data_IF_855630407684
#
_entry.id   IF_855630407684
#
_cell.length_a   1.000
_cell.length_b   1.000
_cell.length_c   1.000
_cell.angle_alpha   90.00
_cell.angle_beta   90.00
_cell.angle_gamma   90.00
#
_symmetry.space_group_name_H-M   'P 1'
#
loop_
_entity.id
_entity.type
_entity.pdbx_description
1 polymer ?
#
# COMPACT_ATOMS: atom_id res chain seq x y z
N UNK A 1 -38.77 7.08 -13.55
CA UNK A 1 -38.21 7.24 -12.28
C UNK A 1 -36.89 6.73 -11.64
N UNK A 2 -36.20 5.75 -12.86
CA UNK A 2 -35.12 5.11 -11.58
C UNK A 2 -33.88 5.64 -12.54
N UNK A 3 -33.43 6.22 -13.84
CA UNK A 3 -32.28 6.33 -14.16
C UNK A 3 -31.49 7.47 -13.30
N UNK A 4 -32.23 8.77 -12.82
CA UNK A 4 -31.48 9.78 -12.03
C UNK A 4 -30.51 9.67 -10.55
N UNK A 5 -30.96 8.24 -10.06
CA UNK A 5 -30.25 7.23 -8.90
C UNK A 5 -29.31 7.07 -9.06
N UNK A 6 -28.66 6.81 -10.71
CA UNK A 6 -27.49 5.91 -10.55
C UNK A 6 -26.49 6.91 -11.25
N UNK A 7 -27.16 8.18 -11.57
CA UNK A 7 -25.93 8.81 -12.26
C UNK A 7 -25.53 10.16 -11.02
N UNK A 8 -26.15 9.78 -9.80
CA UNK A 8 -25.87 10.81 -9.05
C UNK A 8 -24.49 9.61 -7.93
N UNK A 9 -24.68 8.66 -7.91
CA UNK A 9 -23.70 7.42 -7.41
C UNK A 9 -22.13 7.85 -8.43
N UNK A 10 -22.39 7.38 -9.74
CA UNK A 10 -21.35 7.45 -10.26
C UNK A 10 -20.21 8.73 -10.52
N UNK A 11 -21.13 10.02 -10.30
CA UNK A 11 -20.82 11.49 -10.07
C UNK A 11 -19.89 11.16 -8.37
N UNK A 12 -20.47 11.10 -7.65
CA UNK A 12 -19.97 10.54 -5.93
C UNK A 12 -18.50 9.80 -6.03
N UNK A 13 -18.84 8.86 -6.74
CA UNK A 13 -17.45 8.19 -6.84
C UNK A 13 -16.41 8.95 -7.71
N UNK A 14 -16.58 9.37 -8.74
CA UNK A 14 -15.07 9.97 -9.21
C UNK A 14 -14.89 11.12 -8.58
N UNK A 15 -15.01 12.19 -7.58
CA UNK A 15 -15.87 13.05 -6.93
C UNK A 15 -14.88 12.40 -5.54
N UNK A 16 -14.91 11.11 -5.39
CA UNK A 16 -14.04 10.56 -3.88
C UNK A 16 -12.62 9.68 -4.90
N UNK A 17 -12.56 9.65 -5.70
CA UNK A 17 -11.30 9.30 -6.47
C UNK A 17 -10.27 10.42 -6.54
N UNK A 18 -10.98 11.54 -7.07
CA UNK A 18 -10.51 13.03 -6.82
C UNK A 18 -9.79 13.43 -5.94
N UNK A 19 -10.28 13.13 -4.82
CA UNK A 19 -10.64 13.74 -3.59
C UNK A 19 -8.86 12.84 -2.38
N UNK A 20 -9.44 11.43 -3.21
CA UNK A 20 -8.17 10.69 -3.04
C UNK A 20 -6.98 10.70 -3.51
N UNK A 21 -7.14 11.75 -4.86
CA UNK A 21 -5.74 12.17 -5.09
C UNK A 21 -5.34 13.22 -5.11
N UNK A 22 -6.34 14.63 -4.58
CA UNK A 22 -5.63 15.66 -3.60
C UNK A 22 -5.65 15.08 -2.60
N UNK A 23 -5.43 14.48 -1.93
CA UNK A 23 -5.02 14.20 -0.06
C UNK A 23 -3.44 14.23 -0.58
N UNK A 24 -3.10 12.97 -1.04
CA UNK A 24 -2.02 12.27 -1.77
C UNK A 24 -0.92 13.65 -2.18
N UNK A 25 -1.25 14.75 -2.80
CA UNK A 25 -0.77 15.76 -3.75
C UNK A 25 -1.04 16.58 -2.95
N UNK A 26 -1.81 17.14 -1.59
CA UNK A 26 -1.79 18.30 -0.76
C UNK A 26 -1.32 17.59 0.74
N UNK A 27 -1.17 16.35 1.12
CA UNK A 27 -0.09 16.29 2.26
C UNK A 27 1.30 15.74 1.95
N UNK A 28 1.41 15.84 0.46
CA UNK A 28 2.77 15.94 0.25
C UNK A 28 3.35 17.30 0.69
N UNK A 29 2.58 18.70 -0.25
CA UNK A 29 3.40 19.99 -0.17
C UNK A 29 3.04 20.63 1.22
N UNK A 30 1.69 20.00 2.21
CA UNK A 30 1.65 21.28 3.25
C UNK A 30 2.88 20.42 4.37
N UNK A 31 3.60 19.55 4.30
CA UNK A 31 4.70 18.97 4.70
C UNK A 31 5.80 19.75 4.37
N UNK A 32 5.80 20.49 3.20
CA UNK A 32 7.15 20.75 2.50
C UNK A 32 7.40 22.44 2.47
N UNK A 33 6.56 23.26 3.60
CA UNK A 33 6.45 24.35 3.72
C UNK A 33 7.35 25.16 4.96
N UNK A 34 8.48 25.28 4.98
CA UNK A 34 8.92 26.25 5.73
C UNK A 34 8.28 27.38 5.62
N UNK A 35 8.28 28.44 7.01
CA UNK A 35 7.18 29.49 6.97
C UNK A 35 7.91 30.68 6.06
N UNK A 36 6.83 31.39 5.44
CA UNK A 36 7.46 32.29 4.81
C UNK A 36 8.26 33.71 4.98
N UNK A 37 9.17 33.68 5.45
CA UNK A 37 9.73 34.73 5.54
C UNK A 37 10.27 35.60 4.56
N UNK A 38 9.52 36.87 3.47
CA UNK A 38 10.02 37.51 2.36
C UNK A 38 10.65 38.74 3.04
N UNK A 39 11.04 39.64 2.17
CA UNK A 39 12.14 39.03 1.10
C UNK A 39 13.37 40.39 0.60
N UNK A 40 14.14 40.20 0.22
CA UNK A 40 15.36 41.30 0.14
C UNK A 40 16.47 40.15 -0.81
N UNK A 41 17.11 40.30 -2.06
CA UNK A 41 17.09 41.47 -3.10
C UNK A 41 18.07 40.82 -4.21
N UNK A 42 17.62 40.86 -5.12
CA UNK A 42 18.32 41.55 -6.64
C UNK A 42 19.17 40.46 -7.21
N UNK A 43 18.91 39.75 -8.72
CA UNK A 43 19.80 39.60 -9.59
C UNK A 43 21.03 39.74 -9.99
N UNK A 44 21.18 38.48 -11.06
CA UNK A 44 21.84 39.25 -12.81
C UNK A 44 22.05 37.64 -13.49
N UNK A 45 22.22 37.52 -14.45
CA UNK A 45 21.98 36.83 -15.46
C UNK A 45 23.89 36.66 -16.32
N UNK A 46 24.21 35.57 -16.94
CA UNK A 46 24.95 35.44 -17.91
C UNK A 46 26.05 34.14 -18.00
N UNK A 47 26.22 33.51 -19.04
CA UNK A 47 25.95 33.14 -20.32
C UNK A 47 27.27 32.34 -21.24
N UNK A 48 26.80 31.73 -22.23
CA UNK A 48 27.86 31.15 -22.86
C UNK A 48 28.07 29.78 -22.85
N UNK A 49 27.94 28.72 -23.11
CA UNK A 49 28.47 28.09 -24.43
C UNK A 49 29.65 27.12 -24.26
N UNK A 50 29.55 26.36 -25.39
CA UNK A 50 29.63 24.89 -25.82
C UNK A 50 31.21 24.29 -26.34
N UNK A 51 31.78 22.91 -26.00
CA UNK A 51 32.11 22.38 -27.43
C UNK A 51 31.88 21.02 -27.71
N UNK A 52 31.59 21.00 -29.36
CA UNK A 52 31.66 19.93 -30.00
C UNK A 52 32.72 19.14 -30.34
N UNK A 53 33.26 17.82 -30.43
CA UNK A 53 34.08 17.29 -31.58
C UNK A 53 33.21 15.74 -31.59
N UNK A 54 32.88 15.58 -32.88
CA UNK A 54 32.40 14.73 -33.32
C UNK A 54 33.11 13.68 -34.76
N UNK A 55 32.64 11.78 -33.77
CA UNK A 55 33.35 11.22 -35.55
C UNK A 55 32.78 10.23 -35.16
N UNK A 56 31.85 9.92 -36.53
CA UNK A 56 31.81 8.40 -37.02
C UNK A 56 32.52 8.21 -37.62
N UNK A 57 32.12 6.52 -38.47
CA UNK A 57 31.81 5.28 -38.23
C UNK A 57 32.33 4.03 -38.42
N UNK A 58 31.70 3.09 -38.14
CA UNK A 58 31.90 1.63 -38.20
C UNK A 58 31.35 0.52 -37.85
N UNK A 59 30.19 -0.14 -38.90
CA UNK A 59 29.78 -1.22 -39.63
C UNK A 59 30.11 -2.43 -38.46
N UNK A 60 28.29 -3.04 -38.31
CA UNK A 60 28.37 -4.55 -38.30
C UNK A 60 28.99 -6.12 -37.97
N UNK A 61 28.26 -6.83 -37.56
CA UNK A 61 29.07 -8.03 -36.66
C UNK A 61 27.53 -8.57 -36.23
N UNK A 62 26.89 -9.32 -37.30
CA UNK A 62 26.27 -10.33 -36.83
C UNK A 62 27.01 -11.79 -36.22
N UNK A 63 26.18 -11.96 -34.60
CA UNK A 63 26.65 -13.22 -34.21
C UNK A 63 25.18 -13.97 -33.89
N UNK A 64 25.31 -15.45 -34.38
CA UNK A 64 24.36 -16.07 -33.70
C UNK A 64 24.92 -16.69 -32.32
N UNK A 65 23.86 -16.60 -31.51
CA UNK A 65 23.87 -17.16 -29.92
C UNK A 65 23.43 -18.46 -30.16
N UNK A 66 24.10 -19.64 -30.15
CA UNK A 66 23.86 -21.11 -29.69
C UNK A 66 22.95 -20.79 -28.32
N UNK A 67 22.30 -21.97 -28.85
CA UNK A 67 21.12 -22.55 -27.62
C UNK A 67 21.67 -23.87 -26.77
N UNK A 68 22.03 -23.35 -25.68
CA UNK A 68 22.74 -24.67 -24.97
C UNK A 68 21.80 -24.91 -23.31
N UNK A 69 21.02 -25.91 -23.91
CA UNK A 69 20.15 -27.08 -23.67
C UNK A 69 21.05 -27.30 -21.92
N UNK A 70 20.47 -26.84 -20.78
CA UNK A 70 20.66 -27.30 -19.42
C UNK A 70 19.88 -28.34 -19.28
N UNK A 71 20.71 -29.16 -18.66
CA UNK A 71 19.88 -30.84 -18.59
C UNK A 71 19.72 -30.48 -16.95
N UNK A 72 18.33 -31.58 -16.38
CA UNK A 72 17.32 -31.29 -15.11
C UNK A 72 18.57 -31.48 -14.10
N UNK A 73 19.36 -31.22 -13.01
CA UNK A 73 19.80 -31.49 -12.18
C UNK A 73 18.77 -32.00 -10.85
N UNK A 74 19.45 -33.46 -10.62
CA UNK A 74 18.71 -34.38 -9.79
C UNK A 74 18.32 -33.65 -8.71
N UNK A 75 17.00 -34.56 -8.18
CA UNK A 75 16.57 -34.26 -7.04
C UNK A 75 16.54 -34.03 -5.63
N UNK A 76 16.68 -32.68 -4.69
CA UNK A 76 16.96 -32.94 -3.40
C UNK A 76 15.50 -33.47 -3.05
N UNK A 77 16.01 -34.57 -1.70
CA UNK A 77 14.81 -35.10 -0.96
C UNK A 77 14.39 -33.48 -0.13
N UNK A 78 13.30 -33.32 -0.48
CA UNK A 78 12.51 -32.93 1.17
C UNK A 78 12.41 -33.54 2.25
N UNK A 79 13.57 -32.70 3.06
CA UNK A 79 13.32 -33.22 4.14
C UNK A 79 12.17 -32.73 4.51
N UNK A 80 10.85 -33.63 5.51
CA UNK A 80 9.23 -33.29 6.15
C UNK A 80 9.35 -32.52 6.70
N UNK A 81 8.68 -31.19 6.46
CA UNK A 81 8.71 -29.89 8.02
C UNK A 81 8.40 -30.69 9.34
N UNK A 82 9.21 -31.09 9.90
CA UNK A 82 9.02 -31.16 11.59
C UNK A 82 7.58 -30.37 12.13
N UNK A 83 6.65 -31.21 12.60
CA UNK A 83 5.65 -30.48 12.94
C UNK A 83 5.92 -29.51 14.21
N UNK A 84 5.57 -27.94 13.66
CA UNK A 84 5.75 -27.48 14.89
C UNK A 84 4.66 -27.75 15.96
N UNK A 85 5.19 -27.14 17.61
CA UNK A 85 4.34 -27.75 18.60
C UNK A 85 3.24 -27.03 18.60
N UNK A 86 2.24 -27.33 18.97
CA UNK A 86 0.63 -26.88 19.04
C UNK A 86 0.57 -26.01 20.22
N UNK A 87 0.82 -24.74 19.68
CA UNK A 87 0.57 -23.76 21.11
C UNK A 87 -0.45 -24.06 21.67
N UNK A 88 -0.84 -25.06 22.75
CA UNK A 88 -2.20 -24.90 23.79
C UNK A 88 -2.30 -23.51 24.43
N UNK A 89 -2.51 -22.83 23.57
CA UNK A 89 -2.74 -21.64 24.47
C UNK A 89 -4.36 -20.20 23.66
N UNK A 90 -4.94 -20.50 25.01
CA UNK A 90 -6.03 -19.16 24.38
C UNK A 90 -5.13 -17.87 23.69
N UNK A 91 -5.68 -17.66 21.84
CA UNK A 91 -4.68 -16.55 21.64
C UNK A 91 -5.87 -15.39 21.63
N UNK A 92 -5.89 -14.08 22.43
CA UNK A 92 -6.57 -13.51 22.48
C UNK A 92 -5.69 -11.81 21.93
N UNK A 93 -6.63 -10.48 21.85
CA UNK A 93 -6.33 -9.12 21.17
C UNK A 93 -6.34 -8.57 21.79
N UNK A 94 -5.57 -7.80 22.32
CA UNK A 94 -6.23 -6.27 22.75
C UNK A 94 -5.76 -5.22 22.04
N UNK A 95 -7.17 -4.42 21.40
CA UNK A 95 -6.93 -3.52 20.32
C UNK A 95 -7.37 -2.03 21.11
N UNK A 96 -6.32 -1.10 21.27
CA UNK A 96 -7.14 -0.03 22.26
C UNK A 96 -8.30 0.80 21.18
N UNK A 97 -8.57 1.71 21.67
CA UNK A 97 -9.81 2.83 21.35
C UNK A 97 -9.52 2.84 19.87
N UNK A 98 -10.14 3.12 19.03
CA UNK A 98 -10.46 3.46 17.79
C UNK A 98 -11.53 4.61 17.44
N UNK A 99 -11.17 5.76 16.79
CA UNK A 99 -11.77 6.63 16.57
C UNK A 99 -13.24 6.32 15.91
N UNK A 100 -13.33 5.24 15.18
CA UNK A 100 -14.60 4.56 14.17
C UNK A 100 -14.83 3.23 14.28
N UNK A 101 -15.15 2.84 14.95
CA UNK A 101 -15.52 1.34 15.34
C UNK A 101 -16.55 0.57 13.94
N UNK A 102 -17.16 1.31 13.45
CA UNK A 102 -18.09 0.67 12.49
C UNK A 102 -18.65 2.04 11.42
N UNK A 103 -18.36 1.34 10.32
CA UNK A 103 -19.76 2.15 9.14
C UNK A 103 -20.13 1.85 8.17
N UNK A 104 -20.14 2.68 7.22
CA UNK A 104 -21.35 1.86 6.09
C UNK A 104 -20.66 1.02 5.07
N UNK A 105 -19.11 0.58 5.36
CA UNK A 105 -18.46 -0.87 4.29
C UNK A 105 -17.94 -1.24 5.63
N UNK A 106 -17.38 -1.09 6.81
CA UNK A 106 -16.99 -1.88 7.66
C UNK A 106 -17.24 -2.15 8.91
N UNK A 107 -17.33 -2.96 9.69
CA UNK A 107 -16.96 -3.48 11.03
C UNK A 107 -15.91 -3.81 11.84
N UNK A 108 -15.42 -3.40 12.86
CA UNK A 108 -14.12 -3.82 13.76
C UNK A 108 -14.57 -4.99 14.32
N UNK A 109 -14.42 -6.04 14.07
CA UNK A 109 -14.53 -7.68 15.39
C UNK A 109 -13.13 -7.83 15.95
N UNK A 110 -13.17 -7.67 17.01
CA UNK A 110 -11.78 -8.11 17.64
C UNK A 110 -12.16 -9.84 17.70
N UNK A 111 -13.08 -10.42 17.62
CA UNK A 111 -13.01 -12.37 17.43
C UNK A 111 -12.12 -12.84 16.52
N UNK A 112 -13.05 -11.46 14.85
CA UNK A 112 -12.28 -11.73 13.74
C UNK A 112 -10.74 -11.53 13.77
N UNK A 113 -10.17 -10.19 14.33
CA UNK A 113 -9.34 -10.33 14.36
C UNK A 113 -8.38 -11.26 15.45
N UNK A 114 -8.56 -12.10 16.98
CA UNK A 114 -8.04 -13.01 17.31
C UNK A 114 -8.22 -14.11 16.27
N UNK A 115 -9.07 -14.74 15.72
CA UNK A 115 -9.15 -15.49 14.91
C UNK A 115 -7.73 -15.67 13.84
N UNK A 116 -7.57 -14.05 13.23
CA UNK A 116 -5.97 -14.39 12.39
C UNK A 116 -5.03 -14.37 13.10
N UNK A 117 -4.75 -13.89 14.39
CA UNK A 117 -3.80 -13.70 15.43
C UNK A 117 -3.27 -15.39 15.56
N UNK A 118 -4.33 -16.18 16.06
CA UNK A 118 -4.40 -17.56 16.41
C UNK A 118 -3.93 -18.35 15.15
N UNK A 119 -4.22 -18.29 13.72
CA UNK A 119 -3.86 -18.14 12.54
C UNK A 119 -1.64 -18.54 12.27
N UNK A 120 -2.04 -17.06 12.95
CA UNK A 120 -0.58 -16.14 12.48
C UNK A 120 0.67 -16.91 13.76
N UNK A 121 -0.14 -16.68 14.64
CA UNK A 121 0.77 -17.89 16.09
C UNK A 121 0.77 -19.04 15.62
N UNK A 122 -0.17 -19.92 15.18
CA UNK A 122 0.09 -21.57 14.62
C UNK A 122 0.86 -21.66 13.52
N UNK A 123 1.14 -21.09 12.90
CA UNK A 123 1.92 -20.54 11.45
C UNK A 123 3.44 -20.31 12.29
N UNK A 124 3.72 -20.05 13.20
CA UNK A 124 4.85 -19.98 13.51
C UNK A 124 5.21 -18.55 14.07
N UNK A 125 4.06 -17.58 13.93
CA UNK A 125 4.49 -16.16 14.39
C UNK A 125 5.11 -16.06 15.87
N UNK A 126 5.20 -15.05 16.07
CA UNK A 126 5.75 -14.37 17.33
C UNK A 126 4.63 -13.64 17.85
N UNK A 127 4.07 -13.93 19.02
CA UNK A 127 2.96 -12.80 19.75
C UNK A 127 3.77 -11.57 20.19
N UNK A 128 4.70 -11.67 20.42
CA UNK A 128 5.13 -10.34 20.88
C UNK A 128 5.70 -9.25 20.13
N UNK A 129 5.69 -9.90 18.14
CA UNK A 129 6.20 -9.39 17.12
C UNK A 129 4.29 -8.38 16.70
N UNK A 130 4.19 -7.47 17.53
CA UNK A 130 2.91 -7.04 17.44
C UNK A 130 2.68 -5.96 16.09
N UNK A 131 3.66 -5.64 15.98
CA UNK A 131 4.22 -4.94 14.68
C UNK A 131 3.66 -5.47 13.19
N UNK A 132 4.29 -7.06 13.23
CA UNK A 132 4.51 -7.53 12.28
C UNK A 132 3.11 -8.23 11.66
N UNK A 133 1.96 -8.56 13.34
CA UNK A 133 0.80 -9.47 12.68
C UNK A 133 0.19 -8.26 12.62
N UNK A 134 -0.19 -6.73 12.88
CA UNK A 134 -1.09 -6.06 12.76
C UNK A 134 -1.31 -4.84 11.30
N UNK A 135 0.41 -4.99 11.14
CA UNK A 135 0.28 -4.10 10.26
C UNK A 135 0.38 -4.93 8.79
N UNK A 136 1.37 -6.29 8.75
CA UNK A 136 1.77 -6.95 7.87
C UNK A 136 0.46 -8.02 7.70
N UNK A 137 0.87 -9.26 8.50
CA UNK A 137 -0.17 -10.37 8.28
C UNK A 137 -1.86 -10.17 8.21
N UNK A 138 -2.17 -9.17 9.18
CA UNK A 138 -3.62 -8.85 9.65
C UNK A 138 -4.23 -8.15 8.19
N UNK A 139 -3.24 -7.14 7.86
CA UNK A 139 -3.59 -6.57 6.28
C UNK A 139 -3.54 -7.23 5.09
N UNK A 140 -2.82 -7.89 5.32
CA UNK A 140 -2.23 -8.73 3.94
C UNK A 140 -3.36 -9.66 3.71
N UNK A 141 -3.65 -10.49 4.74
CA UNK A 141 -4.88 -11.83 4.55
C UNK A 141 -6.08 -10.89 4.34
N UNK A 142 -6.38 -9.91 5.03
CA UNK A 142 -7.75 -9.16 4.55
C UNK A 142 -7.58 -8.41 2.95
N UNK A 143 -6.58 -8.24 2.61
CA UNK A 143 -6.67 -7.76 0.81
C UNK A 143 -6.64 -9.27 -0.06
N UNK A 144 -6.00 -9.93 0.74
CA UNK A 144 -6.11 -11.27 -0.08
C UNK A 144 -7.67 -11.69 -0.40
N UNK A 145 -7.78 -11.85 1.22
CA UNK A 145 -9.49 -12.40 1.07
C UNK A 145 -10.28 -11.67 0.80
N UNK A 146 -10.32 -10.09 0.41
CA UNK A 146 -11.29 -9.30 -0.45
C UNK A 146 -11.15 -9.55 -1.83
N UNK A 147 -9.55 -10.27 -2.30
CA UNK A 147 -10.05 -10.34 -3.73
C UNK A 147 -10.67 -11.64 -4.39
N UNK A 148 -11.02 -12.09 -3.21
CA UNK A 148 -11.26 -13.49 -3.50
C UNK A 148 -12.83 -14.02 -4.51
N UNK A 149 -13.02 -14.30 -5.08
CA UNK A 149 -14.50 -14.42 -5.97
C UNK A 149 -15.71 -14.30 -5.38
N UNK A 150 -15.80 -15.13 -4.02
CA UNK A 150 -17.33 -15.28 -3.63
C UNK A 150 -17.07 -15.19 -2.08
N UNK A 151 -17.03 -13.83 -1.73
CA UNK A 151 -16.61 -13.57 -0.27
C UNK A 151 -18.07 -12.75 0.00
N UNK A 152 -18.21 -13.12 1.09
CA UNK A 152 -20.20 -13.00 1.26
C UNK A 152 -19.67 -10.85 1.74
N UNK A 153 -21.27 -10.54 1.50
CA UNK A 153 -20.96 -9.05 2.31
C UNK A 153 -20.38 -8.56 3.77
N UNK A 154 -20.73 -9.31 4.77
CA UNK A 154 -20.26 -9.61 6.09
C UNK A 154 -18.69 -9.80 6.41
N UNK A 155 -18.34 -10.96 5.36
CA UNK A 155 -17.16 -11.03 5.09
C UNK A 155 -16.33 -9.63 4.41
N UNK A 156 -16.52 -9.16 3.36
CA UNK A 156 -16.40 -7.76 3.02
C UNK A 156 -16.41 -6.96 4.63
N UNK A 157 -17.20 -6.68 5.21
CA UNK A 157 -17.21 -5.29 6.33
C UNK A 157 -15.98 -5.95 7.64
N UNK A 158 -16.50 -7.13 7.25
CA UNK A 158 -14.65 -7.54 8.16
C UNK A 158 -13.51 -7.52 7.73
N UNK A 159 -13.44 -7.55 6.83
CA UNK A 159 -11.90 -7.59 6.67
C UNK A 159 -11.90 -5.97 6.45
N UNK A 160 -12.44 -4.82 5.63
CA UNK A 160 -12.38 -3.83 5.55
C UNK A 160 -12.25 -3.18 7.16
N UNK A 161 -12.84 -3.75 7.93
CA UNK A 161 -12.69 -3.36 9.45
C UNK A 161 -11.63 -4.29 9.95
N UNK A 162 -10.83 -4.92 9.68
CA UNK A 162 -9.44 -5.41 9.66
C UNK A 162 -8.76 -4.20 9.63
N UNK A 163 -8.40 -3.90 8.11
CA UNK A 163 -7.89 -2.95 7.59
C UNK A 163 -8.08 -1.55 7.96
N UNK A 164 -8.84 -0.87 8.64
CA UNK A 164 -9.23 0.28 9.40
C UNK A 164 -8.41 0.46 10.64
N UNK A 165 -8.18 -1.24 11.25
CA UNK A 165 -7.11 -1.66 12.69
C UNK A 165 -5.86 -1.29 12.22
N UNK A 166 -5.64 -1.93 11.56
CA UNK A 166 -4.34 -2.24 10.80
C UNK A 166 -3.67 -1.12 10.19
N UNK A 167 -4.56 0.02 9.52
CA UNK A 167 -4.03 1.09 9.34
C UNK A 167 -3.77 1.91 10.41
N UNK A 168 -4.98 2.27 10.94
CA UNK A 168 -4.98 3.50 12.01
C UNK A 168 -3.83 3.38 13.23
N UNK A 169 -3.67 1.91 13.80
CA UNK A 169 -2.56 1.63 14.34
C UNK A 169 -0.90 1.60 13.97
N UNK A 170 -1.22 1.26 12.57
CA UNK A 170 0.27 1.62 11.71
C UNK A 170 0.87 3.12 11.25
N UNK A 171 -0.45 3.91 11.30
CA UNK A 171 -0.35 5.43 11.59
C UNK A 171 0.23 6.00 12.71
N UNK A 172 -0.17 5.31 13.74
CA UNK A 172 0.26 6.10 15.11
C UNK A 172 1.72 5.37 15.44
N UNK A 173 2.11 4.10 14.90
CA UNK A 173 3.39 3.46 14.71
C UNK A 173 4.45 4.11 14.15
N UNK A 174 4.33 4.34 13.11
CA UNK A 174 4.85 5.60 12.35
C UNK A 174 5.04 7.04 12.59
N UNK A 175 4.31 7.22 13.29
CA UNK A 175 4.20 9.19 13.94
C UNK A 175 4.70 9.08 14.77
N UNK A 176 5.09 7.60 15.53
CA UNK A 176 6.11 7.45 17.12
C UNK A 176 7.66 7.24 16.76
N UNK A 177 7.66 6.61 15.54
CA UNK A 177 9.34 6.20 15.15
C UNK A 177 9.50 7.03 14.20
N UNK A 178 8.77 8.26 13.83
CA UNK A 178 9.44 9.47 13.31
C UNK A 178 9.80 10.78 14.25
N UNK A 179 9.10 10.39 15.63
CA UNK A 179 9.38 11.71 16.41
C UNK A 179 10.63 10.93 17.73
N UNK A 180 10.90 10.41 17.77
CA UNK A 180 12.22 10.08 18.76
C UNK A 180 13.60 10.13 18.04
N UNK A 181 13.37 11.36 17.99
CA UNK A 181 14.68 12.76 17.71
C UNK A 181 15.05 12.83 19.62
N UNK A 182 15.90 12.24 20.06
CA UNK A 182 16.30 12.73 21.64
C UNK A 182 16.45 13.48 22.39
N UNK A 183 15.63 14.34 22.55
CA UNK A 183 14.77 15.54 23.20
C UNK A 183 13.73 15.61 24.04
N UNK A 184 12.90 14.67 24.01
CA UNK A 184 11.68 14.94 24.44
C UNK A 184 11.64 14.06 26.24
N UNK A 185 12.04 14.53 27.34
CA UNK A 185 11.64 14.31 28.68
C UNK A 185 10.44 13.42 29.04
N UNK A 186 10.96 12.10 29.51
CA UNK A 186 9.65 11.35 29.65
C UNK A 186 8.50 12.19 30.42
N UNK A 187 7.35 12.11 29.90
CA UNK A 187 6.07 13.15 30.61
C UNK A 187 5.42 12.13 31.70
N UNK A 188 5.41 12.37 32.72
CA UNK A 188 4.96 11.62 34.10
C UNK A 188 3.18 11.73 33.98
N UNK A 189 2.82 10.52 34.26
CA UNK A 189 1.47 10.26 34.41
C UNK A 189 0.75 11.00 35.32
N UNK A 190 -0.04 11.91 34.50
CA UNK A 190 -1.49 12.71 34.86
C UNK A 190 -2.83 12.24 34.07
N UNK A 191 -3.36 11.77 34.66
CA UNK A 191 -4.68 10.82 34.72
C UNK A 191 -5.87 12.11 34.50
N UNK A 192 -6.19 12.53 32.84
CA UNK A 192 -7.08 13.10 32.78
C UNK A 192 -8.21 12.55 31.63
N UNK A 193 -8.70 11.96 31.42
CA UNK A 193 -9.93 11.58 30.51
C UNK A 193 -9.88 12.42 29.62
N UNK A 194 -8.53 12.48 28.71
CA UNK A 194 -8.72 13.18 27.33
C UNK A 194 -9.61 12.34 26.43
N UNK A 195 -10.63 12.85 26.35
CA UNK A 195 -11.35 12.05 24.30
C UNK A 195 -10.19 12.56 23.51
N UNK A 196 -9.28 11.89 23.11
CA UNK A 196 -8.70 11.91 22.43
C UNK A 196 -9.35 12.66 20.88
N UNK A 197 -8.56 13.94 20.61
CA UNK A 197 -9.20 14.67 19.40
C UNK A 197 -9.61 13.91 18.06
N UNK A 198 -10.85 12.59 18.58
CA UNK A 198 -11.07 11.51 17.42
C UNK A 198 -11.59 12.20 16.23
N UNK A 199 -11.96 13.83 16.17
CA UNK A 199 -12.66 14.27 15.11
C UNK A 199 -11.46 14.03 13.73
N UNK A 200 -10.14 14.58 13.46
CA UNK A 200 -9.31 14.71 12.61
C UNK A 200 -9.34 13.64 11.79
N UNK A 201 -9.15 12.35 12.74
CA UNK A 201 -8.72 11.21 12.30
C UNK A 201 -9.77 10.41 12.29
N UNK A 202 -11.25 10.49 13.12
CA UNK A 202 -12.48 10.16 12.64
C UNK A 202 -12.63 10.68 10.97
N UNK A 203 -12.95 12.07 10.99
CA UNK A 203 -12.44 12.62 9.47
C UNK A 203 -12.19 11.91 8.57
N UNK A 204 -10.99 11.59 8.40
CA UNK A 204 -10.01 10.76 7.50
C UNK A 204 -10.78 9.25 6.98
N UNK A 205 -11.02 8.89 8.44
CA UNK A 205 -11.73 7.19 8.35
C UNK A 205 -12.89 7.55 7.90
N UNK A 206 -14.12 8.28 8.29
CA UNK A 206 -15.21 8.77 7.65
C UNK A 206 -15.24 8.76 5.82
N UNK A 207 -14.28 9.54 5.53
CA UNK A 207 -14.17 10.05 4.14
C UNK A 207 -13.61 8.92 3.06
N UNK A 208 -13.42 7.90 3.80
CA UNK A 208 -12.05 6.64 3.03
C UNK A 208 -13.48 5.70 3.36
N UNK A 209 -14.38 5.74 4.56
CA UNK A 209 -15.72 4.71 4.21
C UNK A 209 -16.38 5.07 3.27
N UNK A 210 -16.64 6.54 3.45
CA UNK A 210 -17.64 7.19 1.83
C UNK A 210 -17.02 6.09 0.51
N UNK A 211 -15.43 6.23 0.14
CA UNK A 211 -15.18 5.61 -0.98
C UNK A 211 -15.25 4.08 -0.93
N UNK A 212 -15.19 3.35 -0.14
CA UNK A 212 -15.12 2.29 0.23
C UNK A 212 -16.45 1.55 0.44
N UNK A 213 -17.29 2.32 0.92
CA UNK A 213 -18.93 2.11 0.66
C UNK A 213 -19.29 1.93 -1.11
N UNK A 214 -18.29 2.81 -1.54
CA UNK A 214 -19.05 3.22 -2.96
C UNK A 214 -18.51 2.27 -4.02
N UNK A 215 -16.96 1.70 -3.84
CA UNK A 215 -16.28 0.95 -4.11
C UNK A 215 -17.17 -0.45 -4.13
N UNK A 216 -17.29 -0.68 -3.21
CA UNK A 216 -17.64 -1.93 -2.67
C UNK A 216 -19.05 -2.48 -3.46
N UNK A 217 -20.21 -1.18 -3.27
CA UNK A 217 -21.65 -1.11 -4.02
C UNK A 217 -21.45 -1.56 -5.86
N UNK A 218 -20.17 -0.22 -6.57
CA UNK A 218 -20.28 -0.24 -7.81
C UNK A 218 -19.58 -2.52 -7.87
N UNK A 219 -19.16 -2.78 -7.32
CA UNK A 219 -18.36 -4.19 -7.19
C UNK A 219 -19.66 -5.25 -7.17
N UNK A 220 -21.07 -4.52 -7.08
CA UNK A 220 -22.33 -5.62 -7.40
C UNK A 220 -22.73 -5.17 -8.29
N UNK A 221 -23.01 -4.19 -9.17
CA UNK A 221 -23.45 -3.06 -9.89
C UNK A 221 -23.39 -4.09 -11.93
N UNK A 222 -23.96 -3.96 -12.31
CA UNK A 222 -24.12 -4.49 -13.79
C UNK A 222 -22.30 -4.37 -14.33
N UNK A 223 -22.34 -4.87 -15.53
CA UNK A 223 -20.64 -5.11 -16.11
C UNK A 223 -19.89 -4.01 -16.52
N UNK A 224 -21.25 -3.06 -17.38
CA UNK A 224 -20.79 -1.82 -17.60
C UNK A 224 -20.32 -0.62 -16.54
N UNK A 225 -21.01 -0.81 -15.05
CA UNK A 225 -20.55 0.20 -14.00
C UNK A 225 -18.89 -0.52 -13.36
N UNK A 226 -18.65 -2.09 -13.37
CA UNK A 226 -17.64 -2.53 -12.84
C UNK A 226 -16.37 -1.98 -13.98
N UNK A 227 -16.53 -2.36 -15.14
CA UNK A 227 -15.36 -2.02 -15.94
C UNK A 227 -15.42 -0.22 -16.49
N UNK A 228 -16.23 0.86 -16.16
CA UNK A 228 -16.00 1.94 -16.12
C UNK A 228 -15.36 2.30 -14.61
N UNK A 229 -15.84 1.83 -13.75
CA UNK A 229 -14.91 1.87 -12.07
C UNK A 229 -13.63 1.59 -12.32
N UNK A 230 -13.36 0.38 -12.42
CA UNK A 230 -11.85 -0.24 -12.73
C UNK A 230 -11.03 0.91 -13.62
N UNK A 231 -11.69 0.87 -15.19
CA UNK A 231 -10.79 1.88 -15.85
C UNK A 231 -10.78 3.31 -15.12
N UNK A 232 -11.82 3.85 -14.86
CA UNK A 232 -11.41 5.56 -14.23
C UNK A 232 -10.75 5.31 -12.65
N UNK A 233 -10.33 4.03 -12.20
CA UNK A 233 -9.15 3.81 -10.91
C UNK A 233 -7.83 3.90 -11.73
N UNK A 234 -8.04 3.30 -12.35
CA UNK A 234 -5.90 2.48 -12.84
C UNK A 234 -5.12 3.89 -13.03
N UNK A 235 -5.35 5.35 -13.37
CA UNK A 235 -4.65 6.40 -13.16
C UNK A 235 -4.22 6.46 -11.76
N UNK A 236 -5.22 6.62 -10.77
CA UNK A 236 -4.97 6.96 -9.76
C UNK A 236 -4.15 5.54 -8.74
N UNK A 237 -4.70 4.73 -8.96
CA UNK A 237 -3.71 3.43 -8.67
C UNK A 237 -2.31 2.94 -8.77
N UNK A 238 -1.69 3.50 -10.54
CA UNK A 238 -0.40 3.82 -10.74
C UNK A 238 -0.14 4.83 -9.77
N UNK A 239 -0.66 5.99 -9.93
CA UNK A 239 0.21 6.95 -9.30
C UNK A 239 0.57 6.38 -7.63
N UNK A 240 -0.53 5.75 -7.12
CA UNK A 240 0.01 5.25 -5.60
C UNK A 240 0.94 4.06 -5.23
N UNK A 241 0.88 3.08 -6.74
CA UNK A 241 2.10 2.15 -6.91
C UNK A 241 3.33 2.94 -7.16
N UNK A 242 3.65 3.87 -8.05
CA UNK A 242 4.47 4.20 -8.09
C UNK A 242 5.13 5.01 -7.30
N UNK A 243 4.35 6.37 -6.14
CA UNK A 243 4.66 6.44 -4.99
C UNK A 243 5.29 5.77 -4.02
N UNK A 244 4.81 4.92 -3.99
CA UNK A 244 5.16 3.63 -2.75
C UNK A 244 6.46 2.88 -3.52
N UNK A 245 6.53 2.77 -4.74
CA UNK A 245 7.44 2.14 -5.65
C UNK A 245 9.03 3.33 -5.04
N UNK A 246 8.76 4.88 -5.33
CA UNK A 246 9.64 5.57 -4.84
C UNK A 246 10.50 5.91 -4.09
N UNK A 247 9.23 5.84 -3.15
CA UNK A 247 9.52 5.37 -1.40
C UNK A 247 10.44 3.97 -0.97
N UNK A 248 10.10 3.03 -1.22
CA UNK A 248 10.59 1.72 -1.31
C UNK A 248 12.16 2.06 -1.83
N UNK A 249 12.25 2.61 -3.11
CA UNK A 249 13.81 2.64 -3.51
C UNK A 249 14.30 3.45 -2.39
N UNK A 250 14.03 4.69 -1.96
CA UNK A 250 14.73 5.55 -1.15
C UNK A 250 15.28 4.91 -0.18
N UNK A 251 14.46 4.28 0.81
CA UNK A 251 14.86 3.83 1.86
C UNK A 251 15.90 2.15 1.53
N UNK A 252 15.46 1.79 0.76
CA UNK A 252 15.94 0.56 0.65
C UNK A 252 17.75 0.78 0.53
N UNK A 253 18.12 1.83 -0.77
CA UNK A 253 19.40 2.67 -0.92
C UNK A 253 20.31 3.40 -0.18
N UNK A 254 18.66 3.85 0.95
CA UNK A 254 19.87 4.80 2.09
C UNK A 254 19.10 3.92 3.44
N UNK A 255 19.39 2.66 4.09
CA UNK A 255 18.99 2.08 5.33
C UNK A 255 19.89 3.25 6.65
N UNK A 256 19.25 2.92 7.85
CA UNK A 256 19.48 3.99 8.44
C UNK A 256 20.85 3.75 9.17
N UNK A 257 22.02 4.17 9.69
CA UNK A 257 23.04 3.77 10.47
C UNK A 257 23.24 2.88 10.77
N UNK A 258 24.19 1.87 11.47
CA UNK A 258 24.25 0.39 11.70
C UNK A 258 22.61 -0.29 11.58
N UNK A 259 21.78 0.02 10.31
CA UNK A 259 20.74 -1.19 10.41
C UNK A 259 21.33 -2.07 9.18
N UNK A 260 20.52 -3.52 9.03
CA UNK A 260 21.57 -4.09 7.82
C UNK A 260 20.66 -3.85 6.49
N UNK A 261 21.41 -4.04 5.45
CA UNK A 261 20.64 -3.24 4.74
C UNK A 261 19.51 -4.14 3.92
N UNK A 262 18.07 -3.82 3.59
CA UNK A 262 16.98 -4.51 2.93
C UNK A 262 17.09 -5.03 2.14
N UNK A 263 18.46 -4.40 0.99
CA UNK A 263 17.87 -4.29 -0.66
C UNK A 263 17.39 -5.90 -1.71
N UNK A 264 18.18 -6.70 -0.76
CA UNK A 264 17.36 -7.95 -1.61
C UNK A 264 16.23 -8.32 -1.61
N UNK A 265 15.10 -7.59 -0.88
CA UNK A 265 13.76 -8.05 -0.42
C UNK A 265 13.27 -7.40 -1.51
N UNK A 266 13.53 -6.80 -2.47
CA UNK A 266 12.50 -5.72 -3.33
C UNK A 266 13.60 -6.17 -5.08
N UNK A 267 12.72 -7.02 -6.11
CA UNK A 267 13.14 -7.02 -7.27
C UNK A 267 12.08 -6.67 -8.28
N UNK A 268 12.64 -5.88 -9.10
CA UNK A 268 11.59 -4.91 -10.03
C UNK A 268 12.55 -5.30 -11.32
N UNK A 269 11.84 -5.79 -12.10
CA UNK A 269 12.14 -5.71 -13.71
C UNK A 269 11.21 -4.91 -14.37
N UNK A 270 10.86 -3.87 -13.98
CA UNK A 270 9.82 -3.09 -14.97
C UNK A 270 9.34 -2.34 -13.84
N UNK A 271 8.68 -1.38 -14.81
CA UNK A 271 7.35 0.01 -13.58
C UNK A 271 6.59 -1.25 -12.84
N UNK A 272 5.40 -2.02 -13.50
CA UNK A 272 4.97 -2.93 -12.53
C UNK A 272 5.51 -3.97 -12.30
N UNK A 273 5.90 -4.59 -12.59
CA UNK A 273 7.11 -5.65 -12.72
C UNK A 273 8.10 -5.49 -11.16
N UNK A 274 7.70 -5.49 -9.89
CA UNK A 274 7.68 -5.50 -9.06
C UNK A 274 7.31 -6.79 -8.02
N UNK A 275 8.18 -7.32 -7.23
CA UNK A 275 8.26 -8.77 -6.59
C UNK A 275 9.10 -8.55 -5.15
N UNK A 276 8.66 -8.92 -4.07
CA UNK A 276 9.13 -8.67 -2.63
C UNK A 276 9.07 -10.38 -2.15
N UNK A 277 10.35 -10.43 -1.35
CA UNK A 277 10.03 -11.72 -0.38
C UNK A 277 9.77 -11.03 0.61
N UNK A 278 9.77 -10.37 1.48
CA UNK A 278 8.89 -9.85 2.96
C UNK A 278 7.98 -10.55 2.82
N UNK A 279 6.60 -10.66 2.03
CA UNK A 279 5.77 -11.39 2.44
C UNK A 279 5.57 -12.30 1.12
N UNK A 280 5.22 -13.54 1.83
CA UNK A 280 4.63 -14.43 0.71
C UNK A 280 3.02 -13.96 0.23
N UNK A 281 2.49 -13.20 -0.81
CA UNK A 281 1.27 -13.01 -0.83
C UNK A 281 0.88 -13.42 -2.45
N UNK A 282 -0.26 -14.44 -1.81
CA UNK A 282 -0.59 -15.10 -2.85
C UNK A 282 -1.68 -13.63 -4.06
N UNK A 283 -1.19 -12.74 -3.79
CA UNK A 283 -2.56 -11.52 -4.66
C UNK A 283 -1.04 -10.95 -5.26
N UNK A 284 0.58 -11.15 -5.07
CA UNK A 284 1.25 -10.05 -5.68
C UNK A 284 1.28 -11.14 -7.35
N UNK A 285 1.47 -12.16 -7.60
CA UNK A 285 1.64 -12.86 -8.54
C UNK A 285 0.61 -13.01 -9.31
N UNK A 286 -0.91 -13.18 -8.59
CA UNK A 286 -1.96 -13.02 -9.39
C UNK A 286 -2.55 -12.96 -10.45
N UNK A 287 -2.03 -11.32 -11.36
CA UNK A 287 -2.23 -10.88 -12.29
C UNK A 287 -1.28 -10.63 -13.04
N UNK A 288 0.13 -11.37 -12.86
CA UNK A 288 1.07 -11.35 -13.81
C UNK A 288 1.23 -11.50 -15.01
N UNK A 289 -0.08 -12.24 -15.63
CA UNK A 289 -0.37 -12.29 -16.85
C UNK A 289 -0.56 -11.17 -17.37
N UNK A 290 -1.15 -10.42 -17.05
CA UNK A 290 -1.08 -8.99 -17.73
C UNK A 290 -0.13 -8.09 -18.14
N UNK A 291 1.36 -8.14 -17.44
CA UNK A 291 2.29 -8.06 -17.44
C UNK A 291 2.41 -7.99 -19.19
N UNK A 292 2.33 -8.94 -19.75
CA UNK A 292 2.54 -9.45 -21.37
C UNK A 292 1.59 -8.54 -22.20
N UNK A 293 0.24 -8.58 -21.73
CA UNK A 293 -0.55 -7.80 -22.44
C UNK A 293 -0.56 -6.55 -22.66
N UNK A 294 0.60 -5.95 -21.55
CA UNK A 294 0.95 -4.48 -21.63
C UNK A 294 2.13 -4.39 -22.66
N UNK A 295 3.18 -5.04 -22.47
CA UNK A 295 4.48 -5.51 -23.09
C UNK A 295 4.13 -5.37 -24.73
N UNK A 296 3.18 -6.17 -25.06
CA UNK A 296 2.82 -6.47 -26.49
C UNK A 296 1.29 -6.00 -26.59
N UNK A 297 0.83 -4.84 -26.72
CA UNK A 297 -0.47 -4.22 -26.53
C UNK A 297 -1.57 -4.52 -27.87
N UNK A 298 -2.12 -5.84 -28.00
CA UNK A 298 -3.16 -6.44 -29.12
C UNK A 298 -4.09 -5.30 -29.75
N UNK A 299 -4.90 -4.40 -28.27
CA UNK A 299 -5.83 -3.75 -28.22
C UNK A 299 -6.06 -2.33 -28.28
N UNK A 300 -6.85 -1.61 -28.31
CA UNK A 300 -6.83 -0.18 -28.20
C UNK A 300 -6.97 0.04 -26.82
N UNK A 301 -7.86 -1.12 -26.28
CA UNK A 301 -7.61 -0.49 -25.05
C UNK A 301 -6.65 -1.10 -24.20
N UNK A 302 -5.93 -2.30 -24.89
CA UNK A 302 -4.50 -2.81 -24.01
C UNK A 302 -3.21 -1.09 -24.11
N UNK A 303 -3.20 -0.68 -25.65
CA UNK A 303 -2.39 0.42 -25.90
C UNK A 303 -2.74 1.51 -24.71
N UNK A 304 -4.06 1.96 -24.60
CA UNK A 304 -4.03 2.92 -23.31
C UNK A 304 -3.64 2.93 -21.91
N UNK A 305 -4.05 1.50 -21.67
CA UNK A 305 -3.21 0.88 -20.09
C UNK A 305 -1.96 0.76 -20.03
N UNK A 306 -1.04 0.84 -21.49
CA UNK A 306 -0.04 0.84 -21.47
C UNK A 306 0.65 2.12 -21.31
N UNK A 307 0.05 3.22 -22.23
CA UNK A 307 0.17 4.26 -21.95
C UNK A 307 0.21 4.89 -20.77
N UNK A 308 -0.95 4.69 -20.18
CA UNK A 308 -1.20 5.02 -18.71
C UNK A 308 0.39 4.52 -17.81
N UNK A 309 1.03 3.65 -17.69
CA UNK A 309 2.32 2.92 -17.14
C UNK A 309 3.44 4.04 -17.48
N UNK A 310 3.22 4.70 -18.45
CA UNK A 310 4.39 5.56 -18.91
C UNK A 310 4.80 6.84 -18.40
N UNK A 311 3.41 7.15 -18.34
CA UNK A 311 2.81 8.97 -18.01
C UNK A 311 2.63 9.02 -16.57
N UNK A 312 3.06 8.05 -15.86
CA UNK A 312 2.42 8.05 -14.39
C UNK A 312 3.84 7.48 -14.00
N UNK A 313 4.98 7.16 -14.69
CA UNK A 313 6.35 7.09 -13.87
C UNK A 313 6.50 8.28 -12.96
N UNK A 314 6.40 8.93 -13.40
CA UNK A 314 6.77 10.58 -12.31
C UNK A 314 6.37 10.50 -11.01
N UNK A 315 5.19 9.94 -11.10
CA UNK A 315 4.63 9.39 -9.17
C UNK A 315 5.62 8.48 -8.47
N UNK A 316 7.01 7.79 -9.64
CA UNK A 316 7.84 7.25 -8.67
C UNK A 316 8.85 8.35 -8.48
N UNK A 317 9.02 9.45 -8.72
CA UNK A 317 9.88 10.76 -8.51
C UNK A 317 9.46 11.67 -7.04
N UNK A 318 8.17 11.93 -7.11
CA UNK A 318 7.30 12.49 -6.32
C UNK A 318 7.47 11.37 -5.14
N UNK A 319 6.86 10.08 -4.77
CA UNK A 319 8.09 9.29 -3.89
C UNK A 319 9.09 9.45 -3.30
N UNK A 320 10.02 9.64 -3.94
CA UNK A 320 11.14 9.83 -3.89
C UNK A 320 11.53 10.66 -3.21
N UNK A 321 11.03 11.84 -3.74
CA UNK A 321 11.67 13.03 -2.97
C UNK A 321 10.98 13.38 -1.74
N UNK A 322 9.81 12.79 -1.36
CA UNK A 322 9.27 13.23 -0.38
C UNK A 322 10.15 12.33 1.00
N UNK A 323 11.01 11.44 0.86
CA UNK A 323 11.59 10.58 1.63
C UNK A 323 13.23 10.58 1.32
N UNK A 324 13.05 11.56 0.81
CA UNK A 324 14.55 12.03 0.26
C UNK A 324 14.87 13.11 1.36
N UNK A 325 13.91 13.63 1.97
CA UNK A 325 13.65 14.50 2.90
C UNK A 325 13.65 13.92 4.66
N UNK A 326 12.52 12.80 4.64
CA UNK A 326 12.39 12.16 5.86
C UNK A 326 12.89 11.16 6.07
N UNK A 327 13.70 10.37 4.96
CA UNK A 327 15.03 9.38 5.90
C UNK A 327 15.78 9.82 6.20
N UNK A 328 16.47 10.70 6.10
CA UNK A 328 17.93 11.82 6.26
C UNK A 328 17.59 11.50 7.79
N UNK A 329 16.38 12.38 8.53
CA UNK A 329 15.79 12.66 9.55
C UNK A 329 15.81 11.38 10.52
N UNK A 330 15.23 10.59 9.61
CA UNK A 330 14.59 9.21 11.26
C UNK A 330 16.26 8.48 11.57
N UNK A 331 15.34 8.49 13.05
CA UNK A 331 16.26 7.27 13.85
C UNK A 331 15.35 6.20 13.87
N UNK A 332 15.52 5.84 12.47
CA UNK A 332 14.86 4.21 12.83
C UNK A 332 15.60 3.06 13.52
N UNK A 333 15.48 1.90 14.30
CA UNK A 333 15.84 0.92 14.66
C UNK A 333 15.86 -0.01 13.92
N UNK A 334 16.83 -0.93 14.07
CA UNK A 334 16.60 -1.88 12.48
C UNK A 334 15.30 -3.05 13.04
N UNK A 335 14.83 -2.77 13.73
CA UNK A 335 13.17 -4.05 13.40
C UNK A 335 12.69 -2.63 13.49
N UNK A 336 12.36 -1.43 13.96
CA UNK A 336 11.59 -0.75 13.04
C UNK A 336 11.48 -0.46 11.22
N UNK A 337 12.97 -0.44 11.09
CA UNK A 337 13.28 -0.06 9.49
C UNK A 337 12.79 -1.38 9.08
N UNK A 338 12.80 -2.87 9.66
CA UNK A 338 12.49 -4.05 8.71
C UNK A 338 10.99 -3.83 8.88
N UNK A 339 10.14 -3.46 9.66
CA UNK A 339 8.95 -3.59 9.51
C UNK A 339 8.38 -2.36 9.15
N UNK A 340 8.71 -1.78 8.37
CA UNK A 340 8.65 -0.07 7.64
C UNK A 340 9.10 -0.81 6.36
N UNK A 341 10.23 -1.46 6.09
CA UNK A 341 10.59 -2.08 4.77
C UNK A 341 9.50 -3.26 4.32
N UNK A 342 9.47 -3.95 5.24
CA UNK A 342 7.89 -5.19 5.25
C UNK A 342 6.61 -4.32 4.41
N UNK A 343 6.29 -4.02 5.49
CA UNK A 343 4.77 -3.42 5.55
C UNK A 343 4.55 -2.30 4.09
N UNK A 344 5.80 -1.73 3.56
CA UNK A 344 5.57 -0.66 2.25
C UNK A 344 5.86 -2.04 0.87
N UNK A 345 6.73 -2.66 1.20
CA UNK A 345 6.57 -4.18 0.13
C UNK A 345 5.30 -4.42 0.25
N UNK A 346 4.51 -5.01 0.71
CA UNK A 346 3.23 -5.81 1.15
C UNK A 346 2.65 -4.94 0.19
N UNK A 347 2.48 -3.46 0.38
CA UNK A 347 1.50 -2.39 0.18
C UNK A 347 1.51 -2.06 -1.07
N UNK A 348 3.37 -2.63 -1.71
CA UNK A 348 3.74 -2.46 -3.18
C UNK A 348 2.99 -3.28 -4.29
N UNK A 349 2.85 -4.53 -3.16
CA UNK A 349 2.50 -5.87 -3.80
C UNK A 349 1.46 -5.96 -3.80
N UNK A 350 0.43 -5.45 -2.76
CA UNK A 350 -1.07 -5.36 -3.01
C UNK A 350 -1.38 -4.28 -3.98
N UNK A 351 -0.85 -2.80 -4.25
CA UNK A 351 -1.78 -1.93 -5.18
C UNK A 351 -0.90 -2.27 -6.25
N UNK A 352 0.15 -3.25 -6.85
CA UNK A 352 0.52 -3.81 -8.06
C UNK A 352 -1.04 -4.74 -8.67
N UNK A 353 -1.58 -5.34 -7.73
CA UNK A 353 -2.45 -6.27 -7.81
C UNK A 353 -3.69 -5.53 -7.96
N UNK A 354 -4.26 -4.79 -7.45
CA UNK A 354 -5.12 -3.55 -7.45
C UNK A 354 -4.92 -3.11 -9.14
N UNK A 355 -3.87 -2.25 -9.37
CA UNK A 355 -3.92 -1.51 -11.25
C UNK A 355 -3.80 -3.03 -11.93
N UNK A 356 -3.29 -4.37 -11.79
CA UNK A 356 -3.54 -5.21 -13.05
C UNK A 356 -4.62 -5.80 -13.05
N UNK A 357 -5.47 -6.18 -11.96
CA UNK A 357 -7.01 -6.24 -11.93
C UNK A 357 -7.43 -5.22 -12.70
N UNK A 358 -7.55 -4.32 -12.50
CA UNK A 358 -8.40 -3.30 -12.61
C UNK A 358 -8.20 -3.03 -14.41
N UNK A 359 -6.94 -2.97 -14.65
CA UNK A 359 -6.63 -3.44 -16.28
C UNK A 359 -7.11 -4.18 -17.01
N UNK A 360 -7.14 -5.54 -16.28
CA UNK A 360 -7.72 -6.69 -16.83
C UNK A 360 -9.42 -6.62 -17.19
N UNK A 361 -10.23 -6.28 -16.25
CA UNK A 361 -11.43 -5.50 -15.91
C UNK A 361 -11.99 -4.28 -17.22
N UNK A 362 -10.59 -3.38 -16.95
CA UNK A 362 -10.72 -2.03 -17.72
C UNK A 362 -10.66 -2.77 -19.72
N UNK A 363 -9.15 -2.94 -19.93
CA UNK A 363 -9.04 -3.42 -21.12
C UNK A 363 -9.52 -5.11 -21.51
N UNK A 364 -9.33 -5.72 -20.84
CA UNK A 364 -9.72 -7.11 -20.95
C UNK A 364 -11.39 -7.38 -21.00
N UNK A 365 -11.79 -6.80 -20.45
CA UNK A 365 -13.58 -7.16 -20.12
C UNK A 365 -13.74 -8.04 -19.27
N UNK A 366 -12.82 -8.56 -17.92
CA UNK A 366 -12.96 -9.54 -17.25
C UNK A 366 -13.77 -8.57 -15.93
N UNK A 367 -14.99 -9.06 -16.37
CA UNK A 367 -15.92 -8.39 -14.77
C UNK A 367 -15.85 -8.86 -13.74
N UNK A 368 -15.28 -10.47 -13.92
CA UNK A 368 -15.24 -10.99 -12.55
C UNK A 368 -14.57 -10.70 -11.97
N UNK A 369 -13.35 -10.56 -12.33
CA UNK A 369 -11.83 -9.46 -11.87
C UNK A 369 -12.28 -8.36 -11.28
N UNK A 370 -13.15 -7.54 -12.14
CA UNK A 370 -13.25 -6.13 -12.06
C UNK A 370 -13.92 -5.70 -10.25
N UNK A 371 -15.08 -7.06 -10.16
CA UNK A 371 -15.40 -7.14 -8.81
C UNK A 371 -14.65 -7.62 -8.03
N UNK A 372 -13.90 -8.06 -8.21
CA UNK A 372 -12.86 -8.63 -7.37
C UNK A 372 -11.72 -7.37 -7.21
N UNK A 373 -11.23 -6.97 -7.69
CA UNK A 373 -10.60 -5.56 -7.72
C UNK A 373 -11.36 -4.22 -6.92
N UNK A 374 -12.48 -4.28 -7.53
CA UNK A 374 -12.84 -2.98 -6.76
C UNK A 374 -13.18 -3.10 -5.27
N UNK A 375 -13.49 -4.49 -4.48
CA UNK A 375 -13.14 -5.14 -3.30
C UNK A 375 -11.74 -4.67 -2.86
N UNK A 376 -10.58 -4.98 -3.70
CA UNK A 376 -9.36 -4.90 -3.18
C UNK A 376 -9.12 -3.46 -2.91
N UNK A 377 -9.53 -2.43 -3.67
CA UNK A 377 -9.66 -1.05 -3.88
C UNK A 377 -10.15 -0.86 -3.10
N UNK A 378 -11.45 -0.89 -2.28
CA UNK A 378 -12.13 -0.37 -1.38
C UNK A 378 -11.00 -1.03 0.26
N UNK A 379 -10.72 -2.07 0.02
CA UNK A 379 -9.32 -2.12 1.04
C UNK A 379 -8.52 -1.23 1.27
N UNK A 380 -7.63 -1.28 0.18
CA UNK A 380 -6.47 -0.47 0.26
C UNK A 380 -7.15 1.14 0.46
N UNK A 381 -8.16 1.75 -0.32
CA UNK A 381 -8.57 3.49 0.55
C UNK A 381 -9.04 3.12 2.25
N UNK A 382 -9.47 2.05 2.64
CA UNK A 382 -9.56 1.80 3.78
C UNK A 382 -9.05 1.99 4.85
N UNK A 383 -7.30 1.18 4.46
CA UNK A 383 -6.33 0.59 5.31
C UNK A 383 -5.35 2.50 4.99
N UNK A 384 -5.57 3.08 3.65
CA UNK A 384 -4.88 4.64 3.60
C UNK A 384 -5.61 5.39 4.65
N UNK A 385 -6.59 5.71 4.48
CA UNK A 385 -7.45 6.66 5.26
C UNK A 385 -7.35 6.16 6.94
N UNK A 386 -7.28 4.85 6.96
CA UNK A 386 -7.22 5.23 8.52
C UNK A 386 -5.94 5.36 8.81
N UNK A 387 -4.61 4.68 8.40
CA UNK A 387 -3.49 4.74 8.19
C UNK A 387 -2.91 6.51 8.37
N UNK A 388 -3.36 7.39 7.42
CA UNK A 388 -3.52 8.71 7.63
C UNK A 388 -4.35 9.28 8.93
N UNK A 389 -5.41 8.93 9.69
CA UNK A 389 -6.37 8.95 10.69
C UNK A 389 -5.21 8.66 11.89
N UNK A 390 -4.27 7.59 11.59
CA UNK A 390 -3.43 7.21 12.88
C UNK A 390 -2.04 8.15 12.53
N UNK A 391 -1.61 8.65 12.14
CA UNK A 391 -0.74 9.94 11.96
C UNK A 391 -0.80 10.69 12.26
N UNK A 392 -2.25 11.48 12.00
CA UNK A 392 -2.69 12.61 12.82
C UNK A 392 -3.50 12.35 13.84
N UNK A 393 -3.24 11.16 14.60
CA UNK A 393 -3.87 11.18 16.07
C UNK A 393 -2.89 11.82 16.91
N UNK A 394 -3.86 12.35 18.26
CA UNK A 394 -3.34 12.57 19.51
C UNK A 394 -3.58 11.70 20.33
N UNK A 395 -3.68 9.99 20.01
CA UNK A 395 -3.30 9.25 20.76
C UNK A 395 -1.53 9.10 21.77
N UNK A 396 -1.69 8.58 23.00
CA UNK A 396 0.06 9.01 23.65
C UNK A 396 0.82 7.79 22.87
N UNK A 397 1.97 8.06 22.89
CA UNK A 397 3.34 7.31 21.98
C UNK A 397 2.82 5.81 22.74
N UNK A 398 3.00 4.59 21.79
CA UNK A 398 3.28 3.49 22.21
C UNK A 398 1.50 3.05 22.23
N UNK A 399 0.33 3.85 22.29
CA UNK A 399 -0.78 3.22 21.76
C UNK A 399 -0.82 2.27 20.37
N UNK A 400 -0.67 0.94 21.09
CA UNK A 400 -0.53 0.21 20.24
C UNK A 400 -1.32 -1.26 20.62
N UNK A 401 -2.06 -2.50 19.59
CA UNK A 401 -2.54 -3.49 19.88
C UNK A 401 -1.37 -4.17 19.95
N UNK A 402 -1.85 -5.53 20.77
CA UNK A 402 -1.29 -6.67 21.22
C UNK A 402 -1.70 -7.75 20.94
N UNK A 403 -0.99 -8.94 20.82
CA UNK A 403 -1.76 -10.21 20.49
C UNK A 403 -1.28 -10.51 22.53
N UNK A 404 -2.34 -11.68 22.86
CA UNK A 404 -2.46 -12.00 23.93
C UNK A 404 -2.55 -14.29 24.08
N UNK A 405 -1.30 -14.54 24.47
CA UNK A 405 -1.00 -16.17 24.78
C UNK A 405 -1.75 -16.74 26.17
N UNK A 406 -2.59 -16.94 26.83
CA UNK A 406 -2.51 -17.58 27.65
C UNK A 406 -2.60 -19.06 28.10
#
# INVERSE_FOLDING_TARGET
>A
MRTSANVGRAVGLAAGLGIGAAVFAGAGAAWAAPESGSPSSTSRSADAGPSRVAKKPGRSGAAARSVRSVAPAAGSQRTAPKPAAAIVGAVSVDVPDLPVRKGRSFIVSRDAIAETAARYVDSGGSPADSARFFFGDLAVTSLDELAAPNISRDQVRTRLGNLAVSGYFGGIWLRDNLRDNPTATAATSGASAQTANLTASAVAIKIFDGLATGLTAAASEPNWVVRAVAHASVPVLLALYGYNRGYLQVILDNPPAGVPSMQDTLSCNGFLDCNSSAFPLAIATRYDSVLSQIADPSTLGWREMALWTTVLEGATNAGRSVWENIAAEGAFSPNSYAALVDLSSAYLMVSKAAVLSSMLAAAGGDTSVGRSSLRLQAGLWMWSGSYFGGLASTAPTGTLPSIKVT
#
